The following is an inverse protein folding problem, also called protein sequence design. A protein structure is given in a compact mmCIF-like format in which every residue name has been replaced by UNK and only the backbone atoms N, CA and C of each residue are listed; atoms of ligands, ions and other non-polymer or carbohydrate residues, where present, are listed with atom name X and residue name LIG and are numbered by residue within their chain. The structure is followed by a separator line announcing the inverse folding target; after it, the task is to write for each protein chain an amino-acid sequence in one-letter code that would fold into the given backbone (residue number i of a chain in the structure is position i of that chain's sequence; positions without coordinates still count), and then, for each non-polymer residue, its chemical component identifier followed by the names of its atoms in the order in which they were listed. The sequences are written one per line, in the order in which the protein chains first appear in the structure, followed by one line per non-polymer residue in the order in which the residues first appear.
data_IF_655438108307
#
_entry.id   IF_655438108307
#
_cell.length_a   1.000
_cell.length_b   1.000
_cell.length_c   1.000
_cell.angle_alpha   90.00
_cell.angle_beta   90.00
_cell.angle_gamma   90.00
#
_symmetry.space_group_name_H-M   'P 1'
#
loop_
_entity.id
_entity.type
_entity.pdbx_description
1 polymer ?
#
# COMPACT_ATOMS: atom_id res chain seq x y z
N UNK A 1 -10.30 -19.58 20.26
CA UNK A 1 -9.43 -18.42 19.30
C UNK A 1 -10.37 -17.07 20.06
N UNK A 2 -9.23 -16.47 21.12
CA UNK A 2 -9.58 -15.32 21.92
C UNK A 2 -10.01 -14.28 20.72
N UNK A 3 -11.15 -13.54 20.71
CA UNK A 3 -11.37 -12.59 20.12
C UNK A 3 -11.12 -11.42 20.07
N UNK A 4 -10.28 -11.08 19.80
CA UNK A 4 -9.50 -9.40 20.12
C UNK A 4 -10.20 -8.56 20.45
N UNK A 5 -10.24 -7.67 21.30
CA UNK A 5 -11.24 -6.69 20.80
C UNK A 5 -11.10 -5.76 19.19
N UNK A 6 -12.24 -5.34 18.95
CA UNK A 6 -12.42 -4.58 17.72
C UNK A 6 -11.11 -3.77 17.46
N UNK A 7 -10.81 -2.94 18.21
CA UNK A 7 -10.13 -1.80 17.78
C UNK A 7 -8.63 -2.63 17.77
N UNK A 8 -7.92 -3.74 18.31
CA UNK A 8 -6.65 -3.91 18.53
C UNK A 8 -7.32 -5.51 16.91
N UNK A 9 -7.82 -5.53 16.63
CA UNK A 9 -8.32 -6.38 15.37
C UNK A 9 -8.20 -5.67 14.02
N UNK A 10 -9.18 -3.92 13.99
CA UNK A 10 -8.97 -3.03 13.16
C UNK A 10 -7.72 -2.73 13.35
N UNK A 11 -6.92 -2.48 14.45
CA UNK A 11 -5.43 -1.71 13.82
C UNK A 11 -4.43 -2.82 13.43
N UNK A 12 -4.06 -3.98 13.79
CA UNK A 12 -3.79 -5.34 12.89
C UNK A 12 -4.05 -5.07 11.49
N UNK A 13 -5.07 -5.50 11.34
CA UNK A 13 -5.54 -5.47 9.96
C UNK A 13 -5.04 -4.03 8.84
N UNK A 14 -5.25 -2.81 9.78
CA UNK A 14 -4.79 -1.36 9.17
C UNK A 14 -2.94 -1.88 9.14
N UNK A 15 -2.27 -2.22 10.19
CA UNK A 15 -0.83 -2.14 9.99
C UNK A 15 -0.58 -3.48 8.95
N UNK A 16 -1.43 -4.25 8.72
CA UNK A 16 -0.88 -4.93 7.49
C UNK A 16 -0.76 -4.00 6.41
N UNK A 17 -1.88 -3.97 6.20
CA UNK A 17 -2.61 -3.06 4.61
C UNK A 17 -1.10 -1.92 4.85
N UNK A 18 -0.69 -1.35 5.75
CA UNK A 18 -0.01 0.43 5.39
C UNK A 18 1.31 -0.60 5.66
N UNK A 19 2.31 -1.72 6.01
CA UNK A 19 2.95 -2.63 5.87
C UNK A 19 3.31 -3.13 4.06
N UNK A 20 2.18 -3.62 3.37
CA UNK A 20 2.32 -3.89 1.89
C UNK A 20 2.19 -2.05 1.60
N UNK A 21 2.17 -1.36 1.97
CA UNK A 21 2.38 0.04 1.14
C UNK A 21 3.70 0.53 1.16
N UNK A 22 4.06 0.40 2.27
CA UNK A 22 5.51 0.79 3.19
C UNK A 22 6.56 0.00 1.93
N UNK A 23 5.93 -1.40 2.23
CA UNK A 23 6.76 -2.44 1.19
C UNK A 23 6.97 -1.83 -0.14
N UNK A 24 5.92 -1.37 -0.77
CA UNK A 24 5.66 -1.50 -2.23
C UNK A 24 6.71 -0.19 -2.26
N UNK A 25 6.51 0.64 -1.90
CA UNK A 25 7.06 2.41 -1.78
C UNK A 25 9.12 1.93 -1.59
N UNK A 26 9.10 0.98 -0.65
CA UNK A 26 10.41 0.52 -0.76
C UNK A 26 11.25 -0.31 -1.92
N UNK A 27 9.75 -0.96 -1.94
CA UNK A 27 10.49 -1.35 -3.77
C UNK A 27 10.66 -0.52 -4.69
N UNK A 28 9.93 0.48 -4.98
CA UNK A 28 9.83 1.58 -5.83
C UNK A 28 11.60 2.54 -5.61
N UNK A 29 11.87 2.88 -4.29
CA UNK A 29 12.60 3.68 -4.18
C UNK A 29 14.34 2.68 -3.99
N UNK A 30 14.04 1.45 -3.57
CA UNK A 30 15.40 0.81 -3.91
C UNK A 30 15.81 0.43 -5.21
N UNK A 31 14.77 -0.13 -6.34
CA UNK A 31 14.76 -0.12 -7.56
C UNK A 31 14.95 0.88 -8.40
N UNK A 32 14.20 1.99 -8.26
CA UNK A 32 14.74 3.29 -9.11
C UNK A 32 15.98 3.88 -9.94
N UNK A 33 16.75 3.38 -9.15
CA UNK A 33 18.39 3.74 -9.73
C UNK A 33 19.34 2.72 -10.10
N UNK A 34 18.44 1.03 -10.37
CA UNK A 34 19.22 0.28 -10.58
C UNK A 34 18.61 -0.20 -12.15
N UNK A 35 17.35 0.54 -12.39
CA UNK A 35 16.99 0.08 -14.05
C UNK A 35 17.73 0.52 -15.03
N UNK A 36 18.22 -0.21 -16.14
CA UNK A 36 19.20 -0.03 -17.31
C UNK A 36 18.03 1.14 -18.26
N UNK A 37 18.79 2.08 -18.12
CA UNK A 37 18.20 3.76 -19.02
C UNK A 37 17.52 3.34 -20.09
N UNK A 38 18.59 2.48 -21.08
CA UNK A 38 18.39 1.66 -22.78
C UNK A 38 17.12 0.96 -22.50
N UNK A 39 16.81 0.28 -21.40
CA UNK A 39 15.62 -0.75 -21.60
C UNK A 39 14.07 -0.13 -21.34
N UNK A 40 14.02 0.32 -22.27
CA UNK A 40 12.67 1.15 -22.14
C UNK A 40 11.37 0.75 -21.74
N UNK A 41 11.49 -0.66 -22.50
CA UNK A 41 10.51 -1.49 -21.56
C UNK A 41 10.07 -1.75 -20.39
N UNK A 42 11.42 -1.73 -19.73
CA UNK A 42 11.47 -2.02 -18.08
C UNK A 42 11.10 -0.80 -17.48
N UNK A 43 11.54 0.39 -18.64
CA UNK A 43 11.32 1.63 -17.44
C UNK A 43 9.81 1.90 -17.51
N UNK A 44 8.94 1.52 -18.75
CA UNK A 44 7.40 1.60 -19.13
C UNK A 44 7.04 0.93 -17.91
N UNK A 45 7.89 -0.21 -17.94
CA UNK A 45 6.60 -1.58 -16.71
C UNK A 45 6.91 -0.70 -15.10
N UNK A 46 8.04 -0.03 -15.18
CA UNK A 46 8.41 0.54 -13.76
C UNK A 46 7.58 1.10 -13.38
N UNK A 47 6.93 2.93 -14.16
CA UNK A 47 6.02 3.68 -13.85
C UNK A 47 4.94 3.29 -13.94
N UNK A 48 4.47 2.10 -14.38
CA UNK A 48 3.41 1.60 -14.17
C UNK A 48 3.49 1.02 -12.88
N UNK A 49 3.97 0.46 -12.11
CA UNK A 49 4.12 0.09 -11.32
C UNK A 49 4.25 1.33 -10.03
N UNK A 50 4.90 2.03 -10.33
CA UNK A 50 4.52 3.55 -9.53
C UNK A 50 3.14 3.92 -9.43
N UNK A 51 2.77 3.99 -10.83
CA UNK A 51 1.24 4.59 -10.87
C UNK A 51 0.14 3.92 -10.03
N UNK A 52 0.47 1.96 -9.78
CA UNK A 52 -0.16 1.46 -9.21
C UNK A 52 -0.43 1.67 -7.92
N UNK A 53 0.77 1.77 -7.80
CA UNK A 53 1.54 2.04 -6.18
C UNK A 53 0.19 3.05 -5.57
N UNK A 54 0.22 4.38 -6.40
CA UNK A 54 -0.45 5.27 -6.11
C UNK A 54 -1.88 5.40 -6.31
N UNK A 55 -2.61 4.41 -7.26
CA UNK A 55 -3.75 4.59 -7.44
C UNK A 55 -3.89 4.20 -6.14
N UNK A 56 -3.25 2.75 -5.23
CA UNK A 56 -3.50 1.92 -4.01
C UNK A 56 -3.74 3.11 -2.90
N UNK A 57 -2.86 3.89 -2.98
CA UNK A 57 -2.53 4.86 -1.77
C UNK A 57 -4.35 5.74 -2.03
N UNK A 58 -4.27 5.97 -2.92
CA UNK A 58 -5.30 7.39 -3.43
C UNK A 58 -6.70 5.94 -2.84
N UNK A 59 -6.85 5.11 -3.54
CA UNK A 59 -8.11 4.57 -3.22
C UNK A 59 -8.42 4.17 -1.47
N UNK A 60 -7.14 3.68 -0.98
CA UNK A 60 -7.08 3.56 0.71
C UNK A 60 -7.42 5.08 1.53
N UNK A 61 -6.82 6.04 1.16
CA UNK A 61 -7.34 6.85 1.67
C UNK A 61 -8.70 7.81 1.79
N UNK A 62 -8.82 7.47 0.28
CA UNK A 62 -10.74 8.10 0.01
C UNK A 62 -11.30 7.34 0.64
N UNK A 63 -11.38 5.94 0.96
CA UNK A 63 -12.43 5.05 1.79
C UNK A 63 -11.92 5.20 3.11
N UNK A 64 -11.01 5.48 3.62
CA UNK A 64 -10.74 6.35 4.67
C UNK A 64 -11.73 7.42 5.14
N UNK A 65 -11.30 8.40 4.59
CA UNK A 65 -12.17 9.42 4.76
C UNK A 65 -14.00 9.78 4.63
N UNK A 66 -13.74 9.23 3.26
CA UNK A 66 -15.85 8.96 2.87
C UNK A 66 -16.39 7.76 3.37
N UNK A 67 -15.57 7.16 4.14
CA UNK A 67 -16.19 6.32 4.99
C UNK A 67 -16.13 5.47 6.44
N UNK A 68 -15.05 5.44 6.66
CA UNK A 68 -14.06 4.47 7.30
C UNK A 68 -14.34 5.71 8.89
N UNK A 69 -13.79 6.56 8.40
CA UNK A 69 -14.18 7.92 9.63
C UNK A 69 -14.76 8.18 10.16
N UNK A 70 -15.51 9.17 9.00
CA UNK A 70 -16.59 9.17 9.22
C UNK A 70 -17.64 8.16 10.13
N UNK A 71 -17.57 6.78 9.81
CA UNK A 71 -18.56 5.81 10.75
C UNK A 71 -17.68 5.58 12.17
N UNK A 72 -16.80 5.89 12.46
CA UNK A 72 -15.83 5.82 13.39
C UNK A 72 -16.32 6.88 14.67
N UNK A 73 -16.26 8.28 13.86
CA UNK A 73 -17.09 9.22 15.23
C UNK A 73 -18.34 8.97 15.17
N UNK A 74 -19.11 8.23 13.70
CA UNK A 74 -20.61 8.10 15.00
C UNK A 74 -20.73 7.24 16.10
N UNK A 75 -19.82 5.94 15.74
CA UNK A 75 -19.88 4.97 16.81
C UNK A 75 -19.19 5.51 17.45
N UNK A 76 -18.56 6.33 17.90
CA UNK A 76 -18.27 6.52 19.00
C UNK A 76 -18.62 8.10 19.99
N UNK A 77 -19.65 8.71 19.16
CA UNK A 77 -20.18 10.07 19.61
C UNK A 77 -19.02 11.45 19.69
N UNK A 78 -17.99 11.18 19.24
CA UNK A 78 -16.53 11.84 19.44
C UNK A 78 -16.37 12.44 18.27
N UNK A 79 -16.78 14.30 18.33
CA UNK A 79 -16.75 14.49 17.04
C UNK A 79 -15.11 14.81 16.44
N UNK A 80 -14.32 14.58 15.63
CA UNK A 80 -12.90 15.25 15.33
C UNK A 80 -12.15 13.99 16.20
N UNK A 81 -12.48 12.73 16.44
CA UNK A 81 -11.73 11.98 16.77
C UNK A 81 -10.52 11.24 15.64
N UNK A 82 -11.00 11.18 14.31
CA UNK A 82 -10.02 11.02 13.12
C UNK A 82 -9.31 12.02 12.73
N UNK A 83 -9.87 13.73 13.22
CA UNK A 83 -9.21 14.60 12.70
C UNK A 83 -7.77 15.13 12.27
N UNK A 84 -7.10 14.40 13.28
CA UNK A 84 -5.46 13.95 13.21
C UNK A 84 -5.17 12.99 11.56
N UNK A 85 -5.95 12.10 11.62
CA UNK A 85 -5.30 10.93 10.45
C UNK A 85 -5.38 11.74 9.02
N UNK A 86 -6.88 12.60 9.02
CA UNK A 86 -7.23 13.65 7.75
C UNK A 86 -6.18 14.60 8.05
N UNK A 87 -5.66 15.47 8.77
CA UNK A 87 -4.65 16.21 8.91
C UNK A 87 -3.11 15.84 8.36
N UNK A 88 -3.19 14.72 8.60
CA UNK A 88 -2.07 14.14 8.43
C UNK A 88 -1.88 13.22 7.16
N UNK A 89 -2.83 12.77 6.27
CA UNK A 89 -3.57 12.78 5.30
C UNK A 89 -2.83 14.31 3.87
N UNK A 90 -3.57 15.26 4.73
CA UNK A 90 -2.61 16.47 4.16
C UNK A 90 -1.32 16.92 3.97
N UNK A 91 -1.33 16.32 5.07
CA UNK A 91 0.78 16.85 5.40
C UNK A 91 1.51 15.92 4.15
N UNK A 92 1.32 14.82 3.72
CA UNK A 92 1.87 13.99 2.65
C UNK A 92 1.32 14.59 1.17
N UNK A 93 -0.02 14.68 1.35
CA UNK A 93 -0.44 15.06 0.06
C UNK A 93 0.32 15.57 -1.46
N UNK A 94 0.65 16.53 -1.08
CA UNK A 94 1.03 17.26 -1.45
C UNK A 94 2.80 17.05 -2.48
N UNK A 95 3.43 16.11 -1.38
CA UNK A 95 4.61 15.40 -2.39
C UNK A 95 4.61 14.38 -2.94
N UNK A 96 3.19 13.54 -2.56
CA UNK A 96 2.66 12.64 -3.24
C UNK A 96 1.95 12.52 -4.59
N UNK A 97 0.95 13.85 -4.89
CA UNK A 97 0.74 14.19 -6.09
C UNK A 97 1.70 14.40 -7.19
N UNK A 98 3.28 15.25 -6.37
CA UNK A 98 4.08 15.48 -7.47
C UNK A 98 4.45 14.09 -7.73
N UNK A 99 5.00 13.01 -7.02
CA UNK A 99 5.53 11.69 -7.29
C UNK A 99 4.52 11.38 -8.78
N UNK A 100 3.05 11.13 -8.13
CA UNK A 100 2.12 10.43 -9.28
C UNK A 100 1.87 11.26 -10.85
N UNK A 101 2.29 12.50 -10.57
CA UNK A 101 2.38 13.37 -12.14
C UNK A 101 3.57 12.35 -12.62
N UNK A 102 4.37 12.56 -12.23
CA UNK A 102 5.87 12.31 -12.70
C UNK A 102 5.69 10.92 -12.70
N UNK A 103 5.04 9.37 -12.51
CA UNK A 103 4.59 8.39 -12.46
C UNK A 103 3.27 8.59 -14.03
N UNK A 104 2.96 9.12 -13.95
CA UNK A 104 2.02 9.70 -15.12
C UNK A 104 2.23 10.15 -16.24
N UNK A 105 3.53 11.08 -16.36
CA UNK A 105 3.75 11.86 -17.24
C UNK A 105 5.28 11.70 -17.94
N UNK A 106 5.82 11.03 -16.81
CA UNK A 106 7.30 10.59 -17.71
C UNK A 106 7.17 9.47 -18.27
N UNK A 107 8.03 9.71 -19.83
CA UNK A 107 7.90 9.08 -20.86
C UNK A 107 9.41 8.61 -20.09
N UNK A 108 9.18 6.89 -20.98
CA UNK A 108 10.50 5.94 -20.97
C UNK A 108 12.07 6.79 -21.31
N UNK A 109 12.41 7.77 -22.03
CA UNK A 109 13.34 8.60 -22.44
C UNK A 109 13.87 9.31 -21.43
N UNK A 110 12.93 9.91 -20.40
CA UNK A 110 13.06 10.81 -19.75
C UNK A 110 12.80 10.76 -18.31
N UNK A 111 13.05 9.14 -18.17
CA UNK A 111 13.45 8.47 -16.89
C UNK A 111 14.55 8.55 -16.10
N UNK A 112 14.79 9.26 -14.88
CA UNK A 112 15.51 9.64 -13.63
C UNK A 112 15.16 8.43 -12.71
N UNK A 113 15.94 7.39 -12.30
CA UNK A 113 15.80 7.09 -10.72
C UNK A 113 16.23 7.82 -9.79
N UNK A 114 17.27 8.59 -9.97
CA UNK A 114 17.25 10.04 -8.91
C UNK A 114 16.56 10.62 -8.80
N UNK A 115 15.39 11.21 -10.02
CA UNK A 115 14.10 11.60 -9.97
C UNK A 115 13.05 11.11 -9.21
N UNK A 116 13.25 9.78 -9.10
CA UNK A 116 11.82 9.03 -8.53
C UNK A 116 12.58 8.76 -6.65
N UNK A 117 13.42 9.12 -6.54
CA UNK A 117 14.00 9.06 -5.04
C UNK A 117 13.65 10.41 -4.29
N UNK A 118 14.20 11.87 -5.33
CA UNK A 118 14.22 12.98 -4.70
C UNK A 118 12.50 13.22 -4.63
N UNK A 119 11.70 12.64 -5.51
CA UNK A 119 9.73 12.78 -5.06
C UNK A 119 9.51 11.87 -4.08
N UNK A 120 10.39 10.64 -3.30
CA UNK A 120 10.03 10.08 -2.81
C UNK A 120 10.24 10.63 -1.54
N UNK A 121 11.31 10.47 -0.98
CA UNK A 121 11.71 11.27 0.01
C UNK A 121 11.06 12.73 0.39
N UNK A 122 10.24 13.64 0.11
CA UNK A 122 9.68 14.57 -0.45
C UNK A 122 8.38 14.59 -0.10
N UNK A 123 7.71 12.87 0.21
CA UNK A 123 6.49 12.65 1.44
C UNK A 123 6.54 11.83 2.53
N UNK A 124 7.78 10.80 1.79
CA UNK A 124 7.90 9.48 2.42
C UNK A 124 7.85 9.96 4.38
N UNK A 125 8.24 10.88 4.92
CA UNK A 125 8.72 11.38 6.07
C UNK A 125 7.14 11.42 6.80
N UNK A 126 6.00 12.53 5.98
CA UNK A 126 4.58 12.64 6.65
C UNK A 126 4.16 11.36 6.56
N UNK A 127 3.81 10.53 5.44
CA UNK A 127 3.51 9.24 5.15
C UNK A 127 3.57 8.23 6.11
N UNK A 128 4.94 7.85 6.64
CA UNK A 128 5.21 7.37 7.27
C UNK A 128 4.79 7.74 8.72
N UNK A 129 4.77 9.27 9.22
CA UNK A 129 3.98 9.45 10.64
C UNK A 129 3.10 9.18 10.58
N UNK A 130 1.85 9.25 9.60
CA UNK A 130 0.71 8.89 9.43
C UNK A 130 0.02 7.48 9.53
N UNK A 131 1.37 6.20 8.48
CA UNK A 131 0.54 4.90 8.96
C UNK A 131 0.94 4.78 9.96
N UNK A 132 1.40 4.94 11.06
CA UNK A 132 2.09 4.80 12.46
C UNK A 132 1.24 5.40 13.21
N UNK A 133 0.91 6.36 13.06
CA UNK A 133 -0.03 6.83 14.04
C UNK A 133 -1.16 6.74 14.20
N UNK A 134 -2.04 6.57 13.39
CA UNK A 134 -3.26 6.05 12.85
C UNK A 134 -4.00 4.92 13.33
N UNK A 135 -2.21 3.71 13.48
CA UNK A 135 -2.49 2.80 14.38
C UNK A 135 -3.02 2.45 15.77
N UNK A 136 -1.93 3.56 16.34
CA UNK A 136 -2.13 3.85 18.03
C UNK A 136 -3.69 4.87 18.17
N UNK A 137 -4.33 5.50 17.10
CA UNK A 137 -5.64 6.05 17.02
C UNK A 137 -6.80 4.88 17.28
N UNK A 138 -6.29 4.00 16.30
CA UNK A 138 -7.60 2.83 16.10
C UNK A 138 -7.42 2.08 17.42
N UNK A 139 -6.01 1.50 18.01
CA UNK A 139 -5.84 0.99 18.95
C UNK A 139 -6.64 1.86 20.06
N UNK A 140 -6.98 3.30 20.44
CA UNK A 140 -7.70 3.75 21.44
C UNK A 140 -8.79 3.78 21.44
N UNK A 141 -9.54 3.26 19.99
CA UNK A 141 -11.00 2.82 20.04
C UNK A 141 -11.41 1.80 21.05
N UNK A 142 -10.32 1.06 22.04
CA UNK A 142 -10.42 0.20 23.22
C UNK A 142 -11.99 0.39 23.88
N UNK A 143 -12.52 1.62 24.41
CA UNK A 143 -13.42 2.13 24.88
C UNK A 143 -14.82 1.75 24.71
N UNK A 144 -14.67 2.38 23.31
CA UNK A 144 -16.34 1.85 22.19
C UNK A 144 -16.36 0.89 21.51
N UNK A 145 -18.03 0.84 21.38
CA UNK A 145 -18.99 -0.41 20.44
C UNK A 145 -17.94 -1.42 19.91
N UNK A 146 -17.75 -2.32 20.29
CA UNK A 146 -16.70 -3.44 19.78
C UNK A 146 -16.97 -4.51 18.87
N UNK A 147 -18.20 -4.46 18.41
CA UNK A 147 -19.07 -4.95 17.46
C UNK A 147 -19.59 -4.03 16.53
N UNK A 148 -19.64 -2.82 16.68
CA UNK A 148 -19.69 -1.67 15.40
C UNK A 148 -18.55 -1.47 15.10
N UNK A 149 -17.42 -1.16 15.63
CA UNK A 149 -16.05 -0.87 14.97
C UNK A 149 -15.74 -1.99 14.14
N UNK A 150 -16.09 -3.35 14.24
CA UNK A 150 -15.63 -4.26 13.84
C UNK A 150 -16.66 -4.60 12.28
N UNK A 151 -18.12 -4.17 12.73
CA UNK A 151 -18.88 -3.72 10.96
C UNK A 151 -18.46 -3.14 10.18
N UNK A 152 -18.19 -1.30 11.05
CA UNK A 152 -17.54 -0.64 10.22
C UNK A 152 -16.26 -1.11 9.23
N UNK A 153 -14.83 -1.56 9.98
CA UNK A 153 -13.76 -1.73 9.31
C UNK A 153 -14.67 -3.09 8.39
N UNK A 154 -15.22 -4.06 8.61
CA UNK A 154 -15.31 -4.75 7.61
C UNK A 154 -16.49 -3.99 6.62
N UNK A 155 -17.03 -3.19 6.29
CA UNK A 155 -17.70 -2.39 5.33
C UNK A 155 -16.40 -1.42 4.79
N UNK A 156 -15.11 -0.93 4.81
CA UNK A 156 -14.21 -0.50 4.88
C UNK A 156 -13.38 -1.60 3.86
N UNK A 157 -13.61 -2.66 4.39
CA UNK A 157 -12.74 -3.99 3.70
C UNK A 157 -13.27 -4.32 2.39
N UNK A 158 -14.95 -4.26 2.63
CA UNK A 158 -15.55 -4.58 1.49
C UNK A 158 -15.36 -3.45 0.46
N UNK A 159 -15.37 -2.49 0.40
CA UNK A 159 -15.37 -1.45 0.09
C UNK A 159 -13.95 -1.35 -0.75
N UNK A 160 -12.80 -1.58 0.12
CA UNK A 160 -11.28 -1.80 -0.60
C UNK A 160 -11.41 -2.78 -2.06
N UNK A 161 -11.98 -4.01 -1.72
CA UNK A 161 -12.27 -4.89 -2.41
C UNK A 161 -13.05 -5.01 -3.77
N UNK A 162 -13.31 -3.62 -4.05
CA UNK A 162 -14.59 -3.09 -4.76
C UNK A 162 -13.22 -2.42 -6.05
N UNK A 163 -12.39 -2.26 -5.89
CA UNK A 163 -11.62 -1.17 -6.62
C UNK A 163 -11.11 -2.01 -7.61
N UNK A 164 -10.01 -1.23 -8.59
CA UNK A 164 -9.29 -1.99 -10.05
C UNK A 164 -8.61 -3.40 -9.70
N UNK A 165 -9.32 -4.39 -9.84
CA UNK A 165 -8.64 -5.68 -9.75
C UNK A 165 -7.29 -5.75 -10.41
N UNK A 166 -7.33 -5.17 -11.74
CA UNK A 166 -6.34 -5.48 -13.03
C UNK A 166 -4.84 -4.61 -11.98
N UNK A 167 -5.30 -3.98 -11.63
CA UNK A 167 -3.90 -3.23 -11.09
C UNK A 167 -3.46 -3.18 -9.47
N UNK A 168 -4.78 -2.83 -9.02
CA UNK A 168 -4.44 -3.09 -7.26
C UNK A 168 -4.18 -4.37 -6.43
N UNK A 169 -4.90 -5.02 -7.47
CA UNK A 169 -5.13 -6.56 -6.49
C UNK A 169 -3.64 -7.55 -6.86
N UNK A 170 -2.80 -7.62 -8.06
CA UNK A 170 -1.55 -7.93 -7.75
C UNK A 170 -0.69 -7.15 -7.30
N UNK A 171 -0.75 -5.93 -7.25
CA UNK A 171 0.19 -4.54 -6.11
C UNK A 171 -0.29 -5.40 -4.76
N UNK A 172 -1.57 -5.48 -4.19
CA UNK A 172 -1.09 -5.46 -2.84
C UNK A 172 -0.95 -7.32 -2.19
N UNK A 173 -1.36 -8.51 -3.36
CA UNK A 173 -0.54 -9.59 -3.42
C UNK A 173 0.95 -9.35 -3.09
N UNK A 174 1.57 -8.59 -4.51
CA UNK A 174 3.05 -8.81 -4.81
C UNK A 174 3.68 -7.78 -3.53
N UNK A 175 2.64 -7.08 -2.34
CA UNK A 175 3.41 -6.31 -1.85
C UNK A 175 2.83 -7.14 0.09
N UNK A 176 2.20 -7.83 0.11
CA UNK A 176 2.06 -8.80 1.08
C UNK A 176 2.66 -9.54 1.63
N UNK A 177 3.19 -10.40 2.69
CA UNK A 177 4.55 -11.25 3.07
C UNK A 177 3.79 -12.41 3.84
N UNK A 178 3.28 -13.40 2.99
CA UNK A 178 2.79 -14.54 4.22
C UNK A 178 3.34 -14.96 5.48
N UNK A 179 4.59 -14.66 5.95
CA UNK A 179 5.65 -15.40 6.63
C UNK A 179 5.65 -14.17 7.46
N UNK A 180 5.80 -13.15 7.32
CA UNK A 180 5.32 -11.85 8.34
C UNK A 180 5.21 -12.59 9.78
N UNK A 181 5.39 -12.16 10.68
CA UNK A 181 5.55 -12.55 12.16
C UNK A 181 4.97 -13.98 12.48
N UNK A 182 5.79 -14.64 11.57
CA UNK A 182 5.77 -16.39 11.84
C UNK A 182 4.72 -16.62 10.94
N UNK A 183 4.12 -15.84 9.91
CA UNK A 183 2.59 -16.26 9.31
C UNK A 183 1.54 -16.45 9.90
N UNK A 184 1.64 -15.95 11.06
CA UNK A 184 0.36 -15.80 11.91
C UNK A 184 -0.55 -14.84 11.08
N UNK A 185 -0.41 -13.70 10.72
CA UNK A 185 -1.56 -13.04 9.97
C UNK A 185 -1.70 -13.61 8.28
N UNK A 186 -3.35 -13.67 8.70
CA UNK A 186 -3.63 -14.06 6.68
C UNK A 186 -4.59 -12.91 6.26
N UNK A 187 -3.28 -12.56 5.44
CA UNK A 187 -4.27 -10.80 4.83
C UNK A 187 -3.45 -10.91 3.59
N UNK A 188 -3.77 -10.50 2.82
CA UNK A 188 -5.46 -9.97 2.91
C UNK A 188 -6.24 -11.37 3.27
N UNK A 189 -7.55 -11.57 3.75
CA UNK A 189 -8.10 -12.31 3.83
C UNK A 189 -8.68 -13.19 3.17
N UNK A 190 -8.87 -13.39 1.69
CA UNK A 190 -9.58 -13.92 0.82
C UNK A 190 -9.44 -15.41 0.58
N UNK A 191 -10.69 -15.90 -0.01
CA UNK A 191 -10.72 -17.19 -0.58
C UNK A 191 -9.14 -17.79 -1.39
N UNK A 192 -8.71 -19.04 -0.83
CA UNK A 192 -7.85 -19.71 -1.45
C UNK A 192 -7.62 -19.73 -3.27
N UNK A 193 -8.45 -19.67 -3.77
CA UNK A 193 -8.60 -19.29 -4.85
C UNK A 193 -8.17 -18.10 -5.75
N UNK A 194 -8.61 -17.17 -5.03
CA UNK A 194 -8.39 -15.78 -5.59
C UNK A 194 -7.01 -15.43 -5.74
N UNK A 195 -6.09 -16.06 -4.84
CA UNK A 195 -4.43 -16.11 -5.69
C UNK A 195 -4.39 -15.84 -7.55
N UNK A 196 -4.73 -17.39 -7.67
CA UNK A 196 -4.94 -18.23 -8.64
C UNK A 196 -6.06 -17.36 -9.73
N UNK A 197 -6.96 -16.24 -9.42
CA UNK A 197 -7.73 -15.78 -10.53
C UNK A 197 -6.62 -14.71 -10.71
N UNK A 198 -5.83 -13.88 -9.46
CA UNK A 198 -4.95 -12.64 -9.63
C UNK A 198 -3.98 -13.28 -10.53
N UNK A 199 -3.37 -14.25 -10.46
CA UNK A 199 -2.40 -14.47 -11.47
C UNK A 199 -2.33 -14.92 -12.79
N UNK A 200 -3.62 -15.46 -12.95
CA UNK A 200 -3.52 -15.85 -14.77
C UNK A 200 -4.57 -15.00 -14.91
N UNK A 201 -5.34 -14.20 -14.43
CA UNK A 201 -6.38 -13.03 -15.05
C UNK A 201 -5.89 -11.73 -14.77
N UNK A 202 -5.57 -11.28 -13.84
CA UNK A 202 -5.78 -9.82 -13.97
C UNK A 202 -4.24 -9.22 -14.22
N UNK A 203 -3.28 -10.18 -13.46
CA UNK A 203 -2.00 -10.15 -13.28
C UNK A 203 -1.13 -9.91 -15.36
N UNK A 204 -2.28 -10.52 -16.28
CA UNK A 204 -1.65 -10.43 -17.46
C UNK A 204 -1.42 -9.11 -18.04
N UNK A 205 -2.36 -8.33 -17.60
CA UNK A 205 -2.36 -6.95 -18.44
C UNK A 205 -1.07 -6.04 -18.22
N UNK A 206 -0.87 -6.15 -16.94
CA UNK A 206 0.75 -5.93 -16.59
C UNK A 206 1.34 -6.47 -16.10
N UNK A 207 1.79 -7.86 -16.57
CA UNK A 207 2.27 -8.49 -16.50
C UNK A 207 3.60 -7.93 -15.75
N UNK A 208 4.73 -7.04 -16.47
CA UNK A 208 5.98 -6.67 -16.69
C UNK A 208 5.84 -5.56 -15.40
N UNK A 209 4.95 -4.52 -15.29
CA UNK A 209 4.93 -4.26 -13.72
C UNK A 209 4.90 -5.25 -12.12
N UNK A 210 4.51 -6.43 -12.30
CA UNK A 210 4.48 -7.08 -11.07
C UNK A 210 5.92 -7.66 -10.90
N UNK A 211 6.88 -7.48 -11.95
CA UNK A 211 8.72 -7.87 -11.61
C UNK A 211 9.04 -6.84 -10.24
N UNK A 212 8.91 -5.89 -10.39
CA UNK A 212 9.23 -4.56 -8.95
C UNK A 212 8.38 -5.68 -7.75
N UNK A 213 7.30 -6.04 -7.32
CA UNK A 213 7.07 -6.62 -6.21
C UNK A 213 8.07 -6.97 -5.33
N UNK A 214 7.74 -7.21 -4.01
CA UNK A 214 9.05 -7.62 -3.01
C UNK A 214 8.62 -9.06 -3.13
N UNK A 215 7.08 -9.65 -2.98
CA UNK A 215 6.54 -11.03 -2.77
C UNK A 215 6.26 -11.25 -4.19
N UNK A 216 6.22 -12.66 -4.45
CA UNK A 216 4.86 -13.58 -5.63
C UNK A 216 4.02 -13.25 -5.10
N UNK A 217 2.68 -13.40 -6.10
CA UNK A 217 1.69 -12.99 -6.36
C UNK A 217 0.85 -14.50 -4.99
N UNK A 218 1.86 -15.24 -4.54
CA UNK A 218 1.45 -16.39 -3.64
C UNK A 218 1.76 -15.64 -2.00
N UNK A 219 1.92 -14.48 -1.92
CA UNK A 219 2.95 -13.96 -0.88
C UNK A 219 4.10 -14.06 -0.41
N UNK A 220 4.83 -14.93 -1.64
CA UNK A 220 6.02 -15.82 -0.95
C UNK A 220 6.94 -14.77 -1.09
N UNK A 221 7.93 -14.07 -0.23
CA UNK A 221 9.14 -12.94 -0.19
C UNK A 221 10.03 -13.59 -1.44
N UNK A 222 10.53 -12.32 -2.19
CA UNK A 222 11.31 -12.71 -3.45
C UNK A 222 12.47 -11.44 -3.06
N UNK A 223 13.70 -11.98 -4.13
CA UNK A 223 14.49 -10.87 -4.36
C UNK A 223 13.87 -9.77 -5.25
N UNK A 224 14.30 -8.10 -4.88
CA UNK A 224 13.73 -7.49 -5.94
C UNK A 224 14.82 -7.61 -7.46
N UNK A 225 13.81 -7.33 -8.40
CA UNK A 225 14.64 -7.58 -9.87
C UNK A 225 15.76 -6.49 -10.08
N UNK A 226 15.83 -5.31 -9.67
CA UNK A 226 16.76 -4.83 -9.62
C UNK A 226 17.60 -3.90 -8.46
N UNK A 227 19.01 -4.87 -8.58
CA UNK A 227 19.93 -4.07 -7.58
C UNK A 227 20.97 -3.46 -7.73
N UNK A 228 20.57 -2.16 -6.98
CA UNK A 228 22.48 -1.43 -6.76
C UNK A 228 23.74 -2.03 -6.87
N UNK A 229 24.06 -2.13 -7.79
CA UNK A 229 25.70 -2.45 -7.93
C UNK A 229 26.13 -2.18 -6.63
N UNK A 230 26.55 -2.54 -5.28
CA UNK A 230 27.55 -2.22 -4.26
C UNK A 230 28.74 -1.72 -5.12
N UNK A 231 29.13 -0.46 -4.70
CA UNK A 231 30.41 0.16 -5.21
C UNK A 231 31.33 -1.16 -4.37
N UNK A 232 31.96 -1.69 -4.75
CA UNK A 232 32.97 -2.81 -3.80
C UNK A 232 33.25 -4.11 -4.49
N UNK A 233 33.07 -3.78 -5.51
CA UNK A 233 33.86 -5.54 -6.41
C UNK A 233 34.77 -4.82 -7.49
N UNK A 234 35.93 -4.24 -7.61
CA UNK A 234 36.47 -4.07 -8.38
C UNK A 234 38.20 -4.51 -8.20
#
# INVERSE_FOLDING_TARGET
MYTSHAANYVATQMALAHNGMIRGLNAIYLQATAIPHQDTETVQDFLTYCQCWCESMHHHHDVEEAEFFPDIERITGVLGIMELNIEQHRAFTPGFIRFEEYARTCSAADYEGGKVKELIDGFAGPLTTHLRDEINTLRDLHPYDNEDIRKAYKKFEKRMMAGDSYRTAPLVFGTADRSFEGGMHNFPPVPFFVPYIIHYVYGRKYRGAWRFNPCTIWRDPRDLAFQSNSPGQQ
#
